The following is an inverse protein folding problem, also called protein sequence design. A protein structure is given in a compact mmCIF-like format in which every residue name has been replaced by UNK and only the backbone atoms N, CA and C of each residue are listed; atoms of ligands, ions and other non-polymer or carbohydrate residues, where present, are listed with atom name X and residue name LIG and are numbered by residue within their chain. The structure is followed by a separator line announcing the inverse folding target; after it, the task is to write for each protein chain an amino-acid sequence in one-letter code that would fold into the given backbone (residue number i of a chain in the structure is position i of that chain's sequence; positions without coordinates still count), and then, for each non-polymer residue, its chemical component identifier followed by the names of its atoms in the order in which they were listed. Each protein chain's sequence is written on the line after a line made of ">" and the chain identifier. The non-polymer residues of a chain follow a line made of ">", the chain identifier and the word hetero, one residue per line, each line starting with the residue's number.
data_IF_052607655075
#
_entry.id   IF_052607655075
#
_cell.length_a   1.000
_cell.length_b   1.000
_cell.length_c   1.000
_cell.angle_alpha   90.00
_cell.angle_beta   90.00
_cell.angle_gamma   90.00
#
_symmetry.space_group_name_H-M   'P 1'
#
loop_
_entity.id
_entity.type
_entity.pdbx_description
1 polymer ?
#
# COMPACT_ATOMS: atom_id res chain seq x y z
N UNK A 1 -3.64 19.94 -5.04
CA UNK A 1 -3.45 20.10 -3.63
C UNK A 1 -2.31 18.71 -4.03
N UNK A 2 -0.83 18.99 -3.11
CA UNK A 2 -0.12 17.96 -3.04
C UNK A 2 -0.38 16.52 -2.78
N UNK A 3 -0.59 15.03 -3.13
CA UNK A 3 -0.72 14.02 -2.57
C UNK A 3 0.18 13.92 -1.23
N UNK A 4 -0.73 13.17 -0.03
CA UNK A 4 0.36 12.81 1.03
C UNK A 4 0.62 11.38 1.12
N UNK A 5 1.92 11.63 0.75
CA UNK A 5 2.65 10.07 1.20
C UNK A 5 2.90 9.59 2.61
N UNK A 6 2.26 8.62 2.88
CA UNK A 6 2.27 7.59 4.14
C UNK A 6 3.42 6.45 3.86
N UNK A 7 4.52 6.48 4.84
CA UNK A 7 5.42 5.21 4.60
C UNK A 7 5.36 4.46 5.35
N UNK A 8 4.61 3.28 4.94
CA UNK A 8 4.37 2.18 5.93
C UNK A 8 5.52 1.59 6.53
N UNK A 9 5.28 0.86 7.80
CA UNK A 9 6.59 0.50 8.52
C UNK A 9 6.62 -0.42 9.42
N UNK A 10 7.01 -1.18 9.35
CA UNK A 10 7.68 -2.02 10.81
C UNK A 10 7.61 -1.17 12.16
N UNK A 11 7.68 -2.05 13.72
CA UNK A 11 8.39 -0.68 14.48
C UNK A 11 9.91 -0.69 14.68
N UNK A 12 10.91 -1.45 14.07
CA UNK A 12 12.10 -1.82 14.09
C UNK A 12 12.76 -1.21 12.94
N UNK A 13 12.32 -0.93 11.96
CA UNK A 13 12.26 0.70 10.84
C UNK A 13 12.22 1.87 11.31
N UNK A 14 11.20 2.07 12.01
CA UNK A 14 10.53 3.38 12.44
C UNK A 14 11.88 4.80 11.97
N UNK A 15 12.83 4.23 13.49
CA UNK A 15 13.47 5.45 13.01
C UNK A 15 14.36 5.97 11.54
N UNK A 16 14.70 4.61 10.69
CA UNK A 16 14.75 4.72 9.33
C UNK A 16 13.66 5.72 8.23
N UNK A 17 12.86 5.39 8.57
CA UNK A 17 11.84 6.02 7.71
C UNK A 17 11.39 7.00 8.35
N UNK A 18 11.45 7.80 9.39
CA UNK A 18 11.10 8.79 10.18
C UNK A 18 12.35 10.19 9.59
N UNK A 19 13.40 9.64 9.21
CA UNK A 19 14.30 10.49 8.26
C UNK A 19 13.72 11.14 6.99
N UNK A 20 12.83 10.53 6.57
CA UNK A 20 12.50 10.79 5.31
C UNK A 20 10.92 11.64 5.54
N UNK A 21 10.08 11.20 6.16
CA UNK A 21 8.95 11.94 6.34
C UNK A 21 7.99 11.46 8.21
N UNK A 22 7.38 12.56 8.43
CA UNK A 22 6.59 12.67 9.61
C UNK A 22 5.20 11.60 9.52
N UNK A 23 4.70 11.46 7.94
CA UNK A 23 3.48 10.68 8.09
C UNK A 23 3.79 9.30 7.63
N UNK A 24 3.53 8.41 8.97
CA UNK A 24 4.39 7.29 9.12
C UNK A 24 2.73 6.26 8.93
N UNK A 25 2.67 4.90 8.23
CA UNK A 25 1.56 4.12 8.85
C UNK A 25 2.00 3.06 9.35
N UNK A 26 2.06 2.57 10.77
CA UNK A 26 2.64 1.56 11.84
C UNK A 26 2.09 0.61 11.35
N UNK A 27 2.71 -0.38 10.80
CA UNK A 27 2.55 -2.01 10.85
C UNK A 27 3.11 -2.45 11.93
N UNK A 28 2.15 -2.45 13.00
CA UNK A 28 2.56 -2.62 14.36
C UNK A 28 1.52 -3.33 15.04
N UNK A 29 0.20 -4.07 14.19
CA UNK A 29 -0.55 -4.57 14.99
C UNK A 29 -1.24 -5.66 14.09
N UNK A 30 -2.29 -6.72 14.68
CA UNK A 30 -2.82 -7.49 14.07
C UNK A 30 -4.00 -7.90 15.47
N UNK A 31 -5.14 -9.13 14.33
CA UNK A 31 -5.61 -9.28 15.29
C UNK A 31 -5.20 -11.45 15.98
N UNK A 32 -5.44 -11.38 17.25
CA UNK A 32 -4.80 -12.68 17.83
C UNK A 32 -5.68 -13.92 17.19
N UNK A 33 -5.76 -14.99 17.49
CA UNK A 33 -6.32 -16.29 17.37
C UNK A 33 -7.47 -16.33 18.29
N UNK A 34 -7.74 -15.68 19.23
CA UNK A 34 -8.51 -15.39 20.62
C UNK A 34 -9.45 -13.96 19.55
N UNK A 35 -9.40 -13.67 18.86
CA UNK A 35 -9.53 -12.24 18.72
C UNK A 35 -9.87 -10.97 19.38
N UNK A 36 -8.52 -10.93 20.03
CA UNK A 36 -7.50 -10.53 20.78
C UNK A 36 -7.00 -9.09 19.86
N UNK A 37 -7.05 -7.85 20.10
CA UNK A 37 -5.93 -6.90 19.80
C UNK A 37 -4.57 -6.39 19.77
N UNK A 38 -3.38 -7.31 19.54
CA UNK A 38 -2.34 -7.88 19.44
C UNK A 38 -1.10 -6.37 18.88
N UNK A 39 -0.52 -5.83 19.43
CA UNK A 39 0.77 -4.66 19.00
C UNK A 39 1.98 -5.05 19.30
N UNK A 40 2.88 -4.68 18.67
CA UNK A 40 4.10 -4.42 18.78
C UNK A 40 4.37 -3.31 19.40
N UNK A 41 5.07 -2.93 20.80
CA UNK A 41 5.35 -2.10 21.24
C UNK A 41 5.81 -1.28 20.61
N UNK A 42 5.47 0.09 20.41
CA UNK A 42 5.80 1.30 20.11
C UNK A 42 6.18 2.36 20.98
N UNK A 43 7.16 3.43 20.63
CA UNK A 43 8.10 4.12 21.43
C UNK A 43 6.71 5.29 22.12
N UNK A 44 6.27 5.35 23.77
CA UNK A 44 5.03 6.53 24.13
C UNK A 44 4.79 7.57 23.58
N UNK A 45 6.16 8.19 23.02
CA UNK A 45 6.04 9.20 22.25
C UNK A 45 5.64 9.81 20.80
N UNK A 46 5.56 8.22 20.13
CA UNK A 46 5.11 8.36 18.59
C UNK A 46 3.56 8.01 18.70
N UNK A 47 3.09 9.59 18.31
CA UNK A 47 1.81 9.55 17.87
C UNK A 47 1.31 9.85 16.44
N UNK A 48 0.27 9.87 15.98
CA UNK A 48 -0.55 10.28 14.72
C UNK A 48 0.09 9.31 13.61
N UNK A 49 0.27 9.94 12.07
CA UNK A 49 0.00 8.28 10.94
C UNK A 49 -1.14 7.52 11.03
N UNK A 50 -0.89 6.67 10.52
CA UNK A 50 -1.87 5.94 9.98
C UNK A 50 -1.43 4.72 11.02
N UNK A 51 -2.70 3.96 11.39
CA UNK A 51 -2.86 2.41 12.04
C UNK A 51 -3.15 0.96 11.44
N UNK A 52 -1.96 0.91 10.67
CA UNK A 52 -1.72 -0.96 9.89
C UNK A 52 -2.43 -2.06 10.99
N UNK A 53 -3.49 -2.97 10.57
CA UNK A 53 -4.14 -3.53 11.20
C UNK A 53 -3.82 -5.10 10.69
N UNK A 54 -3.23 -5.73 10.62
CA UNK A 54 -3.50 -6.89 9.88
C UNK A 54 -4.18 -8.02 10.47
N UNK A 55 -5.32 -8.34 9.50
CA UNK A 55 -6.48 -9.50 9.97
C UNK A 55 -6.24 -10.81 9.06
N UNK A 56 -5.10 -11.94 9.54
CA UNK A 56 -5.06 -12.67 9.02
C UNK A 56 -6.07 -13.93 9.52
N UNK A 57 -6.18 -13.85 10.74
CA UNK A 57 -7.38 -15.03 11.40
C UNK A 57 -8.69 -14.81 11.33
N UNK A 58 -9.71 -15.72 10.95
CA UNK A 58 -10.92 -15.65 11.38
C UNK A 58 -11.56 -14.39 12.33
N UNK A 59 -12.31 -13.72 11.74
CA UNK A 59 -12.84 -13.02 13.10
C UNK A 59 -13.64 -13.63 14.33
N UNK A 60 -13.65 -13.14 15.31
CA UNK A 60 -14.39 -13.44 16.59
C UNK A 60 -15.29 -13.29 16.72
N UNK A 61 -16.45 -14.12 16.77
CA UNK A 61 -17.88 -14.35 17.15
C UNK A 61 -18.27 -12.96 17.26
N UNK A 62 -17.35 -12.12 18.39
CA UNK A 62 -18.25 -10.81 19.41
C UNK A 62 -17.09 -9.50 18.88
N UNK A 63 -17.21 -9.32 17.56
CA UNK A 63 -16.50 -8.41 16.99
C UNK A 63 -16.86 -6.78 17.82
N UNK A 64 -17.80 -6.70 18.44
CA UNK A 64 -17.99 -5.19 19.45
C UNK A 64 -16.70 -5.23 19.60
N UNK A 65 -16.50 -6.36 20.70
CA UNK A 65 -15.33 -5.97 22.09
C UNK A 65 -13.76 -5.47 21.04
N UNK A 66 -13.95 -6.15 19.55
CA UNK A 66 -12.48 -5.95 18.84
C UNK A 66 -12.56 -4.98 18.30
N UNK A 67 -13.60 -3.83 18.11
CA UNK A 67 -13.99 -2.40 17.21
C UNK A 67 -13.41 -1.65 18.35
N UNK A 68 -14.28 -1.91 19.59
CA UNK A 68 -13.43 -1.12 21.19
C UNK A 68 -11.72 -0.95 21.02
N UNK A 69 -11.80 -2.29 21.40
CA UNK A 69 -9.90 -2.07 21.71
C UNK A 69 -9.35 -1.55 20.19
N UNK A 70 -9.95 -1.80 19.02
CA UNK A 70 -9.07 -1.24 17.86
C UNK A 70 -9.46 0.16 17.48
N UNK A 71 -10.07 0.98 18.43
CA UNK A 71 -10.45 2.28 18.52
C UNK A 71 -9.82 3.06 19.71
N UNK A 72 -10.12 2.27 20.44
CA UNK A 72 -9.16 2.80 21.57
C UNK A 72 -7.45 3.30 21.44
N UNK A 73 -7.12 1.84 20.82
CA UNK A 73 -5.64 2.33 20.42
C UNK A 73 -5.29 2.77 19.48
N UNK A 74 -6.18 3.27 18.39
CA UNK A 74 -6.33 4.64 16.88
C UNK A 74 -6.33 5.62 18.22
N UNK A 75 -7.52 6.59 18.81
CA UNK A 75 -7.49 6.98 19.58
C UNK A 75 -6.44 7.98 21.02
N UNK A 76 -5.96 6.58 21.58
CA UNK A 76 -4.97 6.77 22.38
C UNK A 76 -3.59 6.99 21.61
N UNK A 77 -3.06 6.80 20.62
CA UNK A 77 -2.06 6.85 19.32
C UNK A 77 -2.21 8.52 18.84
N UNK A 78 -3.56 8.84 18.64
CA UNK A 78 -3.69 10.06 17.83
C UNK A 78 -3.81 9.70 16.17
N UNK A 79 -4.16 8.26 15.75
CA UNK A 79 -3.89 7.81 14.31
C UNK A 79 -4.81 8.60 13.54
N UNK A 80 -4.55 8.93 12.58
CA UNK A 80 -5.94 9.97 11.68
C UNK A 80 -6.57 8.56 11.30
N UNK A 81 -6.58 7.44 11.13
CA UNK A 81 -7.16 6.64 10.54
C UNK A 81 -6.43 4.72 10.49
N UNK A 82 -7.11 4.15 10.16
CA UNK A 82 -7.02 2.64 10.28
C UNK A 82 -6.76 1.89 8.77
N UNK A 83 -5.80 1.52 8.49
CA UNK A 83 -5.86 0.73 7.21
C UNK A 83 -5.51 -0.99 7.62
N UNK A 84 -6.35 -1.38 6.60
CA UNK A 84 -6.57 -2.56 7.00
C UNK A 84 -5.97 -3.59 5.77
N UNK A 85 -4.66 -3.87 6.64
CA UNK A 85 -4.65 -5.29 5.71
C UNK A 85 -4.84 -6.75 5.58
N UNK A 86 -5.38 -7.05 4.87
CA UNK A 86 -6.02 -8.58 4.56
C UNK A 86 -5.36 -9.32 3.73
N UNK A 87 -5.08 -10.80 4.42
CA UNK A 87 -4.35 -11.79 3.88
C UNK A 87 -5.30 -13.07 2.96
N UNK A 88 -6.27 -12.26 2.95
CA UNK A 88 -7.27 -13.63 2.64
C UNK A 88 -8.46 -12.72 2.10
N UNK A 89 -9.67 -13.25 0.93
CA UNK A 89 -10.61 -12.76 0.10
C UNK A 89 -11.60 -12.82 1.37
N UNK A 90 -12.45 -11.37 1.22
CA UNK A 90 -13.19 -10.84 2.45
C UNK A 90 -14.54 -11.81 1.81
N UNK A 91 -15.62 -11.84 3.34
CA UNK A 91 -16.24 -13.33 3.55
C UNK A 91 -17.15 -12.03 4.02
N UNK A 92 -18.45 -12.59 4.16
CA UNK A 92 -20.11 -11.57 4.53
C UNK A 92 -19.44 -10.90 6.26
N UNK A 93 -18.80 -12.10 7.47
CA UNK A 93 -18.47 -11.85 8.86
C UNK A 93 -17.34 -10.74 8.43
N UNK A 94 -16.76 -10.55 7.63
CA UNK A 94 -15.69 -9.70 7.41
C UNK A 94 -16.02 -8.51 7.29
N UNK A 95 -16.81 -8.30 5.90
CA UNK A 95 -17.57 -6.94 5.61
C UNK A 95 -18.48 -6.49 6.74
N UNK A 96 -18.93 -7.07 7.37
CA UNK A 96 -19.96 -6.45 8.39
C UNK A 96 -18.79 -6.06 9.41
N UNK A 97 -18.16 -7.20 10.00
CA UNK A 97 -16.82 -6.20 10.58
C UNK A 97 -16.36 -4.83 10.03
N UNK A 98 -16.06 -4.84 8.83
CA UNK A 98 -15.81 -3.65 8.09
C UNK A 98 -16.76 -2.60 8.35
N UNK A 99 -17.96 -2.48 7.86
CA UNK A 99 -19.41 -1.79 8.08
C UNK A 99 -19.11 -0.93 9.31
N UNK A 100 -19.09 -2.17 10.33
CA UNK A 100 -19.19 -1.66 11.83
C UNK A 100 -18.43 -1.02 12.23
N UNK A 101 -16.80 -1.11 11.93
CA UNK A 101 -15.68 -0.37 12.21
C UNK A 101 -15.20 0.88 11.47
N UNK A 102 -16.36 0.74 10.58
CA UNK A 102 -16.21 2.36 9.86
C UNK A 102 -16.99 3.28 10.22
N UNK A 103 -18.85 2.67 10.50
CA UNK A 103 -19.28 3.79 11.35
C UNK A 103 -18.94 4.34 12.68
N UNK A 104 -18.23 3.31 13.82
CA UNK A 104 -17.65 3.71 14.51
C UNK A 104 -16.17 4.88 14.56
N UNK A 105 -15.42 4.74 13.51
CA UNK A 105 -14.44 5.29 13.49
C UNK A 105 -14.88 6.37 12.91
N UNK A 106 -15.74 6.80 12.28
CA UNK A 106 -16.49 8.22 11.66
C UNK A 106 -16.95 8.79 12.84
N UNK A 107 -17.60 8.33 13.43
CA UNK A 107 -17.61 9.33 14.95
C UNK A 107 -16.71 10.07 15.68
N UNK A 108 -15.20 9.29 15.26
CA UNK A 108 -14.76 9.96 15.82
C UNK A 108 -13.44 10.71 14.97
N UNK A 109 -14.37 10.87 13.91
CA UNK A 109 -13.69 11.65 12.51
C UNK A 109 -12.37 10.78 12.03
N UNK A 110 -12.20 8.85 12.42
CA UNK A 110 -11.02 8.85 11.66
C UNK A 110 -11.68 7.78 10.63
N UNK A 111 -10.41 7.57 9.72
CA UNK A 111 -10.78 7.17 8.65
C UNK A 111 -10.42 5.72 7.97
N UNK A 112 -11.25 4.95 7.47
CA UNK A 112 -11.11 3.26 7.55
C UNK A 112 -10.54 3.24 6.12
N UNK A 113 -9.17 2.88 6.25
CA UNK A 113 -8.63 2.53 4.49
C UNK A 113 -8.80 0.87 4.50
N UNK A 114 -9.27 0.47 3.27
CA UNK A 114 -9.43 -0.95 2.75
C UNK A 114 -9.15 -1.16 1.65
N UNK A 115 -8.53 -2.74 1.39
CA UNK A 115 -8.56 -2.97 0.28
C UNK A 115 -9.25 -2.93 -0.73
N UNK A 116 -9.38 -3.08 -2.47
CA UNK A 116 -10.17 -2.87 -3.47
C UNK A 116 -11.33 -3.82 -3.25
N UNK A 117 -11.37 -4.47 -2.90
CA UNK A 117 -12.21 -5.87 -2.72
C UNK A 117 -12.97 -5.83 -1.53
N UNK A 118 -13.09 -5.22 -0.98
CA UNK A 118 -13.83 -4.43 0.28
C UNK A 118 -14.53 -2.79 -0.56
N UNK A 119 -14.15 -2.33 -1.27
CA UNK A 119 -14.18 -0.91 -1.93
C UNK A 119 -16.05 -0.64 -2.04
N UNK A 120 -16.91 -1.69 -1.95
CA UNK A 120 -18.27 -1.80 -2.12
C UNK A 120 -18.72 -0.92 -0.68
N UNK A 121 -18.15 -1.19 0.60
CA UNK A 121 -18.53 -0.89 1.85
C UNK A 121 -18.26 0.82 1.91
N UNK A 122 -19.16 1.58 2.23
CA UNK A 122 -19.56 2.90 2.47
C UNK A 122 -18.69 4.00 3.31
N UNK A 123 -18.21 4.70 3.06
CA UNK A 123 -17.80 5.54 4.03
C UNK A 123 -15.77 5.54 4.36
N UNK A 124 -15.99 4.24 3.65
CA UNK A 124 -14.24 3.87 3.36
C UNK A 124 -13.32 4.56 2.37
N UNK A 125 -12.28 4.63 2.35
CA UNK A 125 -10.98 4.80 1.65
C UNK A 125 -10.43 3.41 0.70
N UNK A 126 -10.80 3.38 -0.39
CA UNK A 126 -10.04 2.22 -0.83
C UNK A 126 -8.51 2.50 -1.42
N UNK A 127 -8.43 1.61 -0.98
CA UNK A 127 -6.40 1.17 -1.46
C UNK A 127 -6.28 0.90 -2.78
N UNK A 128 -5.84 1.69 -3.75
CA UNK A 128 -6.44 1.24 -4.93
C UNK A 128 -4.73 1.09 -5.62
N UNK A 129 -4.24 -0.42 -5.81
CA UNK A 129 -2.67 -1.06 -6.04
C UNK A 129 -2.40 -0.70 -7.25
N UNK A 130 -1.63 0.28 -7.25
CA UNK A 130 -0.93 0.64 -8.61
C UNK A 130 -0.10 -0.44 -9.56
N UNK A 131 0.42 -1.37 -8.80
CA UNK A 131 1.37 -2.63 -9.51
C UNK A 131 0.78 -3.41 -10.28
N UNK A 132 0.61 -3.21 -11.95
CA UNK A 132 -0.40 -3.45 -12.69
C UNK A 132 0.67 -4.04 -13.85
N UNK A 133 0.33 -5.38 -14.29
CA UNK A 133 1.30 -5.82 -15.48
C UNK A 133 0.77 -5.85 -16.66
N UNK A 134 -0.81 -5.66 -16.72
CA UNK A 134 -1.35 -5.13 -18.26
C UNK A 134 -2.89 -4.17 -18.07
N UNK A 135 -3.03 -3.98 -19.32
CA UNK A 135 -4.00 -2.63 -19.42
C UNK A 135 -3.48 -1.12 -19.32
N UNK A 136 -4.16 -0.34 -18.62
CA UNK A 136 -3.54 0.80 -18.72
C UNK A 136 -3.62 1.75 -16.84
N UNK A 137 -2.64 2.06 -16.44
CA UNK A 137 -2.96 2.13 -14.90
C UNK A 137 -3.58 3.84 -15.14
N UNK A 138 -3.85 4.78 -15.75
CA UNK A 138 -4.52 5.79 -16.26
C UNK A 138 -6.22 5.56 -16.08
N UNK A 139 -6.26 4.64 -17.12
CA UNK A 139 -7.84 4.38 -17.04
C UNK A 139 -8.06 3.38 -16.20
N UNK A 140 -7.33 2.63 -15.12
CA UNK A 140 -8.21 2.27 -14.17
C UNK A 140 -8.01 2.95 -13.18
N UNK A 141 -7.29 4.19 -13.23
CA UNK A 141 -7.47 5.40 -11.72
C UNK A 141 -8.63 6.14 -12.38
N UNK A 142 -8.95 6.65 -13.45
CA UNK A 142 -9.98 7.32 -13.95
C UNK A 142 -11.46 5.97 -13.86
N UNK A 143 -11.52 4.81 -14.02
CA UNK A 143 -12.69 4.31 -13.57
C UNK A 143 -12.87 4.05 -12.28
N UNK A 144 -11.70 4.36 -11.38
CA UNK A 144 -12.04 3.89 -9.78
C UNK A 144 -12.34 5.18 -9.17
N UNK A 145 -11.57 6.56 -9.75
CA UNK A 145 -12.24 7.81 -9.38
C UNK A 145 -13.66 7.79 -10.01
N UNK A 146 -14.30 7.10 -10.76
CA UNK A 146 -15.73 7.42 -11.43
C UNK A 146 -16.51 6.23 -10.48
N UNK A 147 -16.03 5.43 -10.05
CA UNK A 147 -16.84 4.41 -9.27
C UNK A 147 -16.96 4.39 -8.09
N UNK A 148 -15.51 5.05 -7.40
CA UNK A 148 -15.55 5.71 -5.63
C UNK A 148 -15.53 6.88 -5.50
N UNK A 149 -15.23 7.57 -6.41
CA UNK A 149 -14.98 9.41 -6.11
C UNK A 149 -13.61 9.42 -5.43
N UNK A 150 -12.68 10.31 -6.56
CA UNK A 150 -11.28 10.68 -6.23
C UNK A 150 -11.30 10.81 -4.56
N UNK A 151 -11.93 11.55 -3.64
CA UNK A 151 -11.95 11.67 -2.11
C UNK A 151 -11.82 10.68 -1.37
N UNK A 152 -12.44 9.39 -2.19
CA UNK A 152 -12.17 8.12 -1.36
C UNK A 152 -10.81 7.34 -1.79
N UNK A 153 -10.42 7.24 -2.51
CA UNK A 153 -9.13 6.60 -3.22
C UNK A 153 -8.29 6.71 -2.55
N UNK A 154 -7.06 6.34 -1.92
CA UNK A 154 -5.64 5.99 -1.84
C UNK A 154 -5.16 5.20 -2.74
N UNK A 155 -3.78 5.88 -2.86
CA UNK A 155 -2.97 4.46 -3.79
C UNK A 155 -2.18 4.07 -3.01
N UNK A 156 -2.24 2.83 -3.25
CA UNK A 156 -1.44 1.63 -2.78
C UNK A 156 0.02 1.72 -4.15
N UNK A 157 0.95 2.16 -3.91
CA UNK A 157 2.26 2.26 -4.33
C UNK A 157 3.05 1.14 -4.14
N UNK A 158 2.78 0.00 -4.58
CA UNK A 158 3.56 -1.19 -4.87
C UNK A 158 4.61 -0.84 -5.52
N UNK A 159 6.11 -0.93 -5.15
CA UNK A 159 6.94 -1.02 -5.85
C UNK A 159 6.82 -2.20 -6.83
N UNK A 160 6.68 -2.15 -8.13
CA UNK A 160 6.95 -3.50 -9.21
C UNK A 160 8.60 -3.91 -9.56
N UNK A 161 8.65 -5.19 -9.12
CA UNK A 161 9.82 -5.92 -9.65
C UNK A 161 9.72 -7.39 -9.78
N UNK A 162 9.03 -7.79 -11.16
CA UNK A 162 8.58 -8.63 -11.36
C UNK A 162 9.74 -9.85 -12.30
N UNK A 163 9.16 -10.53 -12.93
CA UNK A 163 10.04 -11.57 -14.01
C UNK A 163 9.36 -12.67 -14.34
N UNK A 164 8.79 -12.04 -15.56
CA UNK A 164 7.57 -13.21 -16.40
C UNK A 164 8.70 -13.67 -17.53
N UNK A 165 8.30 -15.32 -17.61
CA UNK A 165 8.74 -16.27 -18.24
C UNK A 165 7.93 -16.74 -19.46
N UNK A 166 8.65 -15.96 -20.40
CA UNK A 166 7.16 -15.78 -21.59
C UNK A 166 6.78 -17.52 -22.35
N UNK A 167 6.02 -17.87 -22.50
CA UNK A 167 4.78 -17.30 -23.21
C UNK A 167 3.75 -17.48 -21.21
N UNK A 168 3.85 -15.77 -20.95
CA UNK A 168 2.72 -16.15 -19.03
C UNK A 168 1.06 -16.07 -19.41
N UNK A 169 0.52 -16.53 -20.15
CA UNK A 169 -0.62 -16.23 -20.74
C UNK A 169 -1.45 -16.24 -19.29
N UNK A 170 -1.47 -16.32 -18.06
CA UNK A 170 -2.34 -16.14 -16.85
C UNK A 170 -1.13 -14.95 -15.95
N UNK A 171 -0.22 -14.40 -16.69
CA UNK A 171 0.30 -13.05 -15.64
C UNK A 171 0.94 -13.23 -14.98
N UNK A 172 1.34 -14.85 -14.26
CA UNK A 172 2.37 -15.18 -13.43
C UNK A 172 3.78 -14.64 -13.54
N UNK A 173 4.55 -14.32 -12.87
CA UNK A 173 5.77 -13.83 -12.95
C UNK A 173 6.59 -13.83 -11.03
N UNK A 174 7.85 -14.10 -11.14
CA UNK A 174 7.83 -14.31 -10.03
C UNK A 174 8.94 -12.94 -9.22
N UNK A 175 8.06 -12.37 -7.93
CA UNK A 175 8.51 -11.72 -7.82
C UNK A 175 10.43 -11.26 -7.49
N UNK A 176 11.32 -9.87 -7.68
CA UNK A 176 12.24 -10.14 -7.49
C UNK A 176 12.96 -9.07 -6.29
N UNK A 177 13.58 -9.47 -5.47
CA UNK A 177 14.24 -8.38 -4.75
C UNK A 177 15.29 -7.28 -5.67
N UNK A 178 15.62 -6.35 -4.67
CA UNK A 178 16.02 -5.02 -5.20
C UNK A 178 17.60 -5.15 -5.84
N UNK A 179 18.14 -6.25 -5.20
CA UNK A 179 19.38 -6.60 -5.92
C UNK A 179 18.95 -7.75 -6.59
N UNK A 180 18.43 -8.76 -7.03
CA UNK A 180 18.43 -9.88 -8.07
C UNK A 180 17.73 -8.69 -9.28
N UNK A 181 16.82 -8.06 -8.94
CA UNK A 181 16.61 -6.82 -10.38
C UNK A 181 17.79 -5.94 -10.69
N UNK A 182 18.87 -5.54 -10.05
CA UNK A 182 19.97 -4.95 -9.68
C UNK A 182 20.69 -5.61 -11.11
N UNK A 183 20.93 -6.85 -10.61
CA UNK A 183 22.01 -8.04 -11.12
C UNK A 183 21.29 -8.18 -12.85
N UNK A 184 20.25 -8.48 -12.64
CA UNK A 184 19.36 -9.03 -14.00
C UNK A 184 19.39 -7.59 -15.22
N UNK A 185 19.01 -6.36 -14.36
CA UNK A 185 19.34 -5.46 -15.76
C UNK A 185 21.07 -4.85 -16.12
N UNK A 186 21.68 -5.62 -15.39
CA UNK A 186 22.87 -5.30 -15.71
C UNK A 186 23.34 -5.59 -17.01
N UNK A 187 23.59 -4.77 -17.89
CA UNK A 187 23.73 -4.84 -19.13
C UNK A 187 22.91 -4.73 -20.34
N UNK A 188 21.48 -4.88 -19.54
CA UNK A 188 20.33 -4.29 -20.41
C UNK A 188 19.58 -3.30 -20.87
N UNK A 189 19.27 -2.86 -21.81
CA UNK A 189 18.39 -1.82 -22.20
C UNK A 189 17.48 -1.82 -21.64
N UNK A 190 17.00 -0.98 -20.62
CA UNK A 190 15.46 -0.32 -20.43
C UNK A 190 14.39 0.64 -21.16
N UNK A 191 13.36 0.34 -21.03
CA UNK A 191 12.32 0.82 -21.96
C UNK A 191 11.47 0.90 -21.06
N UNK A 192 10.30 2.18 -20.62
CA UNK A 192 9.33 2.63 -20.33
C UNK A 192 8.02 2.11 -20.92
N UNK A 193 7.21 1.85 -20.68
CA UNK A 193 5.60 1.33 -20.65
C UNK A 193 4.43 2.70 -20.32
N UNK A 194 4.38 3.59 -21.28
CA UNK A 194 3.03 4.49 -20.81
C UNK A 194 2.44 3.66 -20.29
N UNK A 195 1.38 2.87 -20.96
CA UNK A 195 0.11 2.42 -19.90
C UNK A 195 0.38 1.85 -18.70
N UNK A 196 1.45 1.18 -18.34
CA UNK A 196 1.66 0.50 -17.40
C UNK A 196 2.11 1.47 -16.48
N UNK A 197 2.76 2.55 -17.06
CA UNK A 197 3.58 3.45 -16.02
C UNK A 197 4.60 2.92 -14.81
N UNK A 198 5.56 2.22 -15.90
CA UNK A 198 6.40 1.62 -15.44
C UNK A 198 7.32 0.97 -16.28
N UNK A 199 8.74 0.76 -15.93
CA UNK A 199 9.71 0.23 -16.58
C UNK A 199 10.14 -1.14 -16.69
N UNK A 200 10.68 -1.64 -18.19
CA UNK A 200 11.10 -3.26 -18.56
C UNK A 200 11.88 -3.42 -19.28
N UNK A 201 12.62 -4.57 -19.32
CA UNK A 201 13.69 -5.37 -20.34
C UNK A 201 13.57 -6.64 -20.65
N UNK A 202 14.12 -6.86 -21.54
CA UNK A 202 13.93 -8.41 -21.93
C UNK A 202 15.20 -9.08 -22.02
N UNK A 203 15.49 -10.47 -21.82
CA UNK A 203 16.60 -11.15 -21.47
C UNK A 203 16.27 -12.94 -21.95
N UNK A 204 17.06 -13.49 -22.27
CA UNK A 204 17.24 -15.31 -23.02
C UNK A 204 17.92 -15.81 -21.77
N UNK A 205 17.07 -16.84 -20.97
CA UNK A 205 18.10 -17.42 -20.35
C UNK A 205 17.33 -19.29 -20.20
N UNK A 206 18.24 -20.00 -20.76
CA UNK A 206 18.02 -21.27 -20.72
C UNK A 206 16.78 -21.75 -22.49
N UNK A 207 17.21 -20.91 -23.42
CA UNK A 207 16.36 -20.92 -24.50
C UNK A 207 14.95 -20.37 -24.28
N UNK A 208 14.72 -19.93 -22.82
CA UNK A 208 13.39 -19.03 -22.81
C UNK A 208 13.13 -17.50 -22.62
N UNK A 209 12.29 -16.71 -23.08
CA UNK A 209 12.44 -15.12 -23.36
C UNK A 209 11.82 -15.07 -21.77
N UNK A 210 12.62 -14.06 -21.44
CA UNK A 210 12.06 -13.68 -19.93
C UNK A 210 11.62 -11.98 -20.30
N UNK A 211 10.42 -11.53 -19.59
CA UNK A 211 9.96 -10.27 -19.66
C UNK A 211 10.10 -9.74 -17.96
N UNK A 212 11.10 -8.70 -18.09
CA UNK A 212 11.16 -8.03 -16.73
C UNK A 212 10.57 -6.73 -16.35
N UNK A 213 9.26 -6.31 -15.40
CA UNK A 213 8.68 -5.31 -15.44
C UNK A 213 9.09 -4.41 -13.92
N UNK A 214 9.50 -3.39 -14.19
CA UNK A 214 9.65 -2.71 -12.75
C UNK A 214 9.37 -1.70 -12.83
N UNK A 215 9.53 -1.13 -11.16
CA UNK A 215 9.58 0.65 -10.63
C UNK A 215 10.44 1.00 -10.41
N UNK A 216 10.98 2.16 -10.99
CA UNK A 216 11.93 3.08 -10.62
C UNK A 216 11.15 4.40 -9.82
N UNK A 217 12.27 5.32 -8.84
CA UNK A 217 11.83 6.16 -8.35
C UNK A 217 10.85 7.26 -9.43
N UNK A 218 11.63 7.05 -10.66
CA UNK A 218 10.78 8.25 -11.56
C UNK A 218 9.72 7.69 -12.17
N UNK A 219 9.26 6.36 -12.11
CA UNK A 219 7.73 5.47 -12.68
C UNK A 219 7.18 6.26 -11.41
N UNK A 220 7.19 5.68 -10.33
CA UNK A 220 6.65 5.60 -8.52
C UNK A 220 5.96 7.18 -8.88
N UNK A 221 6.95 8.61 -8.96
CA UNK A 221 6.62 9.64 -8.99
C UNK A 221 5.91 10.10 -10.06
N UNK A 222 5.55 9.56 -11.35
CA UNK A 222 4.85 9.70 -12.56
C UNK A 222 3.76 9.08 -12.12
N UNK A 223 3.55 7.96 -10.81
CA UNK A 223 1.92 7.37 -10.85
C UNK A 223 1.41 8.09 -10.02
N UNK A 224 2.32 9.25 -8.81
CA UNK A 224 1.82 9.67 -8.14
C UNK A 224 1.06 11.09 -8.48
N UNK A 225 1.82 11.36 -9.79
CA UNK A 225 1.08 12.85 -10.57
C UNK A 225 0.05 12.34 -11.55
N UNK A 226 -0.12 11.11 -12.14
CA UNK A 226 -1.51 10.96 -12.63
C UNK A 226 -2.39 10.68 -11.37
N UNK A 227 -2.52 10.51 -10.55
CA UNK A 227 -3.25 10.54 -9.10
C UNK A 227 -3.75 11.82 -8.62
N UNK A 228 -2.63 12.50 -8.81
CA UNK A 228 -2.76 14.00 -8.26
C UNK A 228 -3.68 14.96 -9.31
N UNK A 229 -3.63 14.56 -11.01
CA UNK A 229 -4.19 14.84 -11.74
C UNK A 229 -5.85 14.42 -11.52
N UNK A 230 -6.00 13.39 -10.90
CA UNK A 230 -7.63 13.20 -10.94
C UNK A 230 -7.85 13.56 -9.68
N UNK A 231 -7.19 14.08 -8.50
CA UNK A 231 -7.83 14.39 -7.58
C UNK A 231 -7.74 13.79 -6.56
N UNK A 232 -6.82 13.17 -6.47
CA UNK A 232 -6.58 11.78 -5.46
C UNK A 232 -5.22 12.65 -4.67
N UNK A 233 -5.74 12.36 -3.24
CA UNK A 233 -5.04 12.99 -2.80
C UNK A 233 -4.07 12.29 -1.34
N UNK A 234 -4.00 10.91 -1.42
CA UNK A 234 -3.28 10.19 -0.32
C UNK A 234 -3.03 8.85 -1.28
N UNK A 235 -1.31 8.05 -0.47
CA UNK A 235 -1.02 7.03 -0.96
C UNK A 235 -0.12 6.04 0.25
N UNK A 236 0.48 5.27 0.24
CA UNK A 236 0.91 4.53 0.81
C UNK A 236 2.17 3.62 0.26
N UNK A 237 3.33 3.87 0.71
CA UNK A 237 4.25 3.25 0.18
C UNK A 237 5.29 2.35 1.11
N UNK A 238 5.24 1.25 0.90
CA UNK A 238 5.82 0.21 2.31
C UNK A 238 7.61 0.82 2.02
N UNK A 239 8.00 0.83 3.16
CA UNK A 239 9.65 1.24 3.58
C UNK A 239 10.27 0.31 2.92
N UNK A 240 10.23 -1.44 3.35
CA UNK A 240 10.75 -1.83 2.76
C UNK A 240 11.11 -2.22 1.52
N UNK A 241 10.23 -1.81 0.01
CA UNK A 241 10.15 -1.91 -1.05
C UNK A 241 10.91 -0.83 -1.72
N UNK A 242 11.01 0.56 -0.87
CA UNK A 242 11.35 1.68 -1.31
C UNK A 242 12.80 2.21 -1.02
N UNK A 243 13.26 1.32 0.56
CA UNK A 243 14.07 2.24 0.98
C UNK A 243 15.18 2.40 0.70
N UNK A 244 15.87 2.15 -0.96
CA UNK A 244 16.70 1.70 -1.44
C UNK A 244 16.71 3.43 -2.37
N UNK A 245 15.56 3.77 -2.63
CA UNK A 245 15.19 4.73 -3.68
C UNK A 245 14.35 5.94 -3.13
N UNK A 246 14.48 5.99 -1.16
CA UNK A 246 13.60 7.13 -0.97
C UNK A 246 14.34 8.44 -1.18
N UNK A 247 15.36 8.48 -0.87
CA UNK A 247 16.46 9.99 -1.24
C UNK A 247 15.65 10.23 -3.06
N UNK A 248 15.53 9.45 -3.86
CA UNK A 248 15.13 10.22 -5.02
C UNK A 248 13.41 10.13 -5.13
N UNK A 249 12.77 9.59 -3.52
CA UNK A 249 11.59 10.02 -4.03
C UNK A 249 11.20 11.30 -3.19
N UNK A 250 11.83 11.50 -1.95
CA UNK A 250 11.71 12.67 -1.39
C UNK A 250 12.49 13.82 -0.99
N UNK A 251 13.65 13.77 -2.25
CA UNK A 251 14.63 14.94 -2.68
C UNK A 251 15.76 14.53 -0.95
N UNK A 252 16.88 14.71 -1.74
CA UNK A 252 17.94 14.55 -0.25
C UNK A 252 17.62 15.91 0.56
N UNK A 253 16.93 15.40 1.87
CA UNK A 253 17.29 16.41 2.68
C UNK A 253 18.90 16.90 3.26
N UNK A 254 19.16 17.98 2.91
CA UNK A 254 20.33 18.39 3.39
C UNK A 254 20.11 18.54 4.89
N UNK A 255 21.65 17.28 5.37
CA UNK A 255 21.75 17.06 6.55
C UNK A 255 21.92 18.00 7.05
N UNK A 256 21.68 18.88 7.81
CA UNK A 256 21.41 20.03 8.25
C UNK A 256 22.45 19.54 10.17
#
# INVERSE_FOLDING_TARGET
>A
MPLRLYLATAPEQLGNASLYTSHIAHAAYRVGEDGTLCGKALPPTLRGGLMILQLSSPLPHRTDSLCRQILRQCLERNYAGIVLDLTRDPDQPLLTFIEKLTQQAKAYRRRLYVPECCGAVTDTVVLLSTAISGGSLQQRLEQAAAQYGAPRIALDLQRLAVDFTLPAPQGEGAPLSAEELRRKMGGHTTYFSEPLCARYFTYRQNGQTHFVLFDDAATLQRKIALAQALGIGEGLLLFDEVSDILPQLYGEKERS
#
